data_IF_610660185644
#
_entry.id   IF_610660185644
#
_cell.length_a   1.000
_cell.length_b   1.000
_cell.length_c   1.000
_cell.angle_alpha   90.00
_cell.angle_beta   90.00
_cell.angle_gamma   90.00
#
_symmetry.space_group_name_H-M   'P 1'
#
loop_
_entity.id
_entity.type
_entity.pdbx_description
1 polymer ?
#
# COMPACT_ATOMS: atom_id res chain seq x y z
N UNK A 1 1.89 1.22 18.55
CA UNK A 1 0.89 0.78 19.50
C UNK A 1 -0.05 1.20 18.94
N UNK A 2 -0.33 2.60 18.61
CA UNK A 2 -1.19 2.74 18.13
C UNK A 2 -1.50 2.82 16.44
N UNK A 3 -0.15 2.72 15.51
CA UNK A 3 -0.75 1.59 14.05
C UNK A 3 -0.73 0.44 14.35
N UNK A 4 -0.68 -0.27 15.19
CA UNK A 4 -0.44 -1.70 15.26
C UNK A 4 -2.08 -1.73 15.73
N UNK A 5 -2.99 -1.14 16.35
CA UNK A 5 -4.05 -1.30 16.81
C UNK A 5 -4.90 -0.78 15.58
N UNK A 6 -4.87 -0.30 14.42
CA UNK A 6 -5.07 0.16 13.43
C UNK A 6 -5.34 -1.47 12.16
N UNK A 7 -3.63 -1.70 12.08
CA UNK A 7 -3.83 -2.55 11.16
C UNK A 7 -3.92 -3.98 11.68
N UNK A 8 -3.94 -4.40 12.34
CA UNK A 8 -4.75 -5.59 12.63
C UNK A 8 -5.95 -6.14 12.73
N UNK A 9 -7.21 -5.01 13.08
CA UNK A 9 -8.37 -5.19 11.93
C UNK A 9 -8.84 -5.38 10.92
N UNK A 10 -8.01 -4.39 10.09
CA UNK A 10 -7.83 -4.35 8.72
C UNK A 10 -6.79 -6.16 8.00
N UNK A 11 -6.28 -6.11 8.68
CA UNK A 11 -5.73 -7.85 8.18
C UNK A 11 -6.79 -8.71 8.84
N UNK A 12 -7.63 -8.73 9.56
CA UNK A 12 -8.52 -9.70 9.92
C UNK A 12 -9.61 -9.39 9.02
N UNK A 13 -10.10 -8.48 8.65
CA UNK A 13 -10.97 -8.30 7.67
C UNK A 13 -10.73 -8.88 5.93
N UNK A 14 -9.48 -8.56 5.77
CA UNK A 14 -8.39 -9.56 4.96
C UNK A 14 -8.64 -10.46 4.86
N UNK A 15 -8.20 -11.49 5.89
CA UNK A 15 -8.49 -12.92 5.91
C UNK A 15 -9.71 -13.11 5.66
N UNK A 16 -10.90 -12.55 6.33
CA UNK A 16 -12.34 -12.84 6.29
C UNK A 16 -12.66 -12.76 4.32
N UNK A 17 -12.27 -11.49 4.17
CA UNK A 17 -12.42 -11.26 2.62
C UNK A 17 -11.97 -11.87 1.59
N UNK A 18 -10.70 -12.94 2.00
CA UNK A 18 -10.24 -14.34 0.86
C UNK A 18 -11.02 -15.37 1.19
N UNK A 19 -11.45 -15.58 2.38
CA UNK A 19 -12.55 -16.67 2.60
C UNK A 19 -13.64 -16.37 1.79
N UNK A 20 -14.15 -15.83 1.07
CA UNK A 20 -15.45 -14.86 0.22
C UNK A 20 -14.89 -15.16 -1.10
N UNK A 21 -13.67 -15.20 -1.57
CA UNK A 21 -13.24 -14.84 -3.28
C UNK A 21 -12.97 -16.25 -4.03
N UNK A 22 -13.28 -16.58 -5.11
CA UNK A 22 -13.93 -17.47 -6.02
C UNK A 22 -12.52 -18.22 -6.39
N UNK A 23 -11.06 -17.33 -5.82
CA UNK A 23 -10.33 -18.19 -6.25
C UNK A 23 -9.07 -17.31 -5.58
N UNK A 24 -8.10 -18.32 -5.16
CA UNK A 24 -6.57 -18.52 -4.52
C UNK A 24 -5.84 -17.63 -5.02
N UNK A 25 -6.06 -17.38 -6.40
CA UNK A 25 -4.97 -16.35 -7.17
C UNK A 25 -5.57 -14.98 -6.62
N UNK A 26 -7.08 -14.65 -6.85
CA UNK A 26 -7.05 -13.39 -6.35
C UNK A 26 -6.95 -13.22 -4.81
N UNK A 27 -7.10 -13.96 -4.02
CA UNK A 27 -6.51 -13.94 -2.54
C UNK A 27 -5.09 -13.70 -2.03
N UNK A 28 -4.23 -14.28 -3.18
CA UNK A 28 -2.73 -13.91 -3.07
C UNK A 28 -2.56 -12.46 -3.59
N UNK A 29 -3.18 -12.26 -4.69
CA UNK A 29 -2.89 -10.65 -5.25
C UNK A 29 -3.68 -8.93 -4.78
N UNK A 30 -4.66 -9.81 -3.66
CA UNK A 30 -5.20 -8.91 -2.56
C UNK A 30 -4.39 -9.04 -1.09
N UNK A 31 -3.48 -9.86 -0.81
CA UNK A 31 -2.78 -9.63 0.16
C UNK A 31 -1.72 -9.11 0.13
N UNK A 32 -1.02 -9.22 -1.16
CA UNK A 32 0.20 -8.72 -1.86
C UNK A 32 -0.24 -7.53 -1.98
N UNK A 33 -1.13 -6.76 -2.42
CA UNK A 33 -1.79 -5.20 -2.27
C UNK A 33 -2.13 -5.06 -1.12
N UNK A 34 -2.57 -5.48 0.05
CA UNK A 34 -2.49 -5.21 1.34
C UNK A 34 -1.42 -5.10 2.12
N UNK A 35 -0.05 -5.68 1.73
CA UNK A 35 0.99 -5.86 2.22
C UNK A 35 1.93 -4.48 1.37
N UNK A 36 1.77 -4.07 0.59
CA UNK A 36 2.52 -2.80 -0.36
C UNK A 36 1.90 -1.85 -0.09
N UNK A 37 0.48 -1.33 0.49
CA UNK A 37 -0.50 -0.23 0.64
C UNK A 37 0.20 -0.13 2.62
N UNK A 38 -0.04 -1.36 3.59
CA UNK A 38 0.71 -1.04 4.35
C UNK A 38 2.01 -0.41 4.92
N UNK A 39 2.92 -1.09 3.61
CA UNK A 39 4.88 -0.69 3.97
C UNK A 39 4.69 0.80 3.40
N UNK A 40 3.53 1.54 2.26
CA UNK A 40 3.78 2.37 1.78
C UNK A 40 3.01 3.35 3.24
N UNK A 41 2.13 2.95 3.56
CA UNK A 41 1.50 4.02 5.04
C UNK A 41 2.91 3.91 5.85
N UNK A 42 3.82 2.38 6.39
CA UNK A 42 4.70 2.85 7.39
C UNK A 42 5.63 3.53 6.74
N UNK A 43 6.14 3.94 5.47
CA UNK A 43 7.10 4.53 5.09
C UNK A 43 6.56 6.36 5.23
N UNK A 44 5.11 5.95 4.85
CA UNK A 44 4.73 8.10 4.86
C UNK A 44 4.62 8.24 6.55
N UNK A 45 4.43 7.23 7.20
CA UNK A 45 4.37 7.61 8.93
C UNK A 45 5.67 7.90 9.47
N UNK A 46 6.93 6.83 9.00
CA UNK A 46 8.23 7.07 9.48
C UNK A 46 9.37 8.07 8.90
N UNK A 47 9.01 8.18 7.32
CA UNK A 47 9.91 9.08 7.09
C UNK A 47 8.84 10.04 6.03
N UNK A 48 8.71 11.34 6.57
CA UNK A 48 7.07 11.66 5.85
C UNK A 48 7.90 12.31 4.87
N UNK A 49 9.05 13.24 5.04
CA UNK A 49 9.88 14.01 4.01
C UNK A 49 10.11 12.75 2.59
N UNK A 50 10.92 11.82 3.26
CA UNK A 50 11.53 11.26 1.81
C UNK A 50 10.53 10.31 1.25
N UNK A 51 9.01 10.29 1.64
CA UNK A 51 7.74 9.54 1.29
C UNK A 51 7.70 10.76 0.44
N UNK A 52 7.19 11.58 1.00
CA UNK A 52 6.98 13.65 -0.07
C UNK A 52 8.47 13.83 -1.02
N UNK A 53 8.95 13.67 -1.12
CA UNK A 53 10.19 13.55 -1.97
C UNK A 53 9.38 12.89 -3.31
N UNK A 54 9.77 11.08 -2.55
CA UNK A 54 9.89 10.24 -3.64
C UNK A 54 8.38 10.33 -4.58
N UNK A 55 7.55 10.71 -4.23
CA UNK A 55 5.78 10.93 -4.59
C UNK A 55 6.57 11.69 -5.15
N UNK A 56 6.91 13.11 -5.19
CA UNK A 56 6.89 14.14 -6.02
C UNK A 56 7.69 14.02 -7.43
N UNK A 57 8.92 12.75 -6.87
CA UNK A 57 9.78 13.00 -7.83
C UNK A 57 9.61 11.74 -9.12
N UNK A 58 8.28 10.96 -8.53
CA UNK A 58 7.85 9.81 -9.53
C UNK A 58 6.57 10.92 -10.33
N UNK A 59 5.75 11.46 -9.57
CA UNK A 59 4.72 12.75 -10.49
C UNK A 59 5.88 13.62 -11.37
N UNK A 60 7.23 14.03 -10.71
CA UNK A 60 7.99 14.62 -11.59
C UNK A 60 8.31 13.92 -13.13
N UNK A 61 8.74 12.71 -12.91
CA UNK A 61 8.79 11.61 -13.91
C UNK A 61 8.32 11.44 -14.71
N UNK A 62 6.69 11.27 -14.29
CA UNK A 62 5.29 11.13 -15.19
C UNK A 62 4.54 12.07 -15.84
N UNK A 63 5.13 13.86 -14.92
CA UNK A 63 4.54 14.47 -15.22
C UNK A 63 5.60 15.32 -16.26
N UNK A 64 6.81 15.20 -16.27
CA UNK A 64 7.81 15.71 -17.92
C UNK A 64 7.26 14.58 -18.99
N UNK A 65 6.23 15.32 -19.82
CA UNK A 65 6.38 14.75 -21.18
C UNK A 65 7.61 14.89 -21.51
N UNK A 66 8.35 14.65 -22.19
CA UNK A 66 9.67 14.68 -22.95
C UNK A 66 8.83 15.08 -24.06
N UNK A 67 9.06 16.49 -24.57
CA UNK A 67 8.25 16.74 -25.40
C UNK A 67 9.09 17.10 -26.72
N UNK A 68 9.35 15.60 -26.89
CA UNK A 68 9.80 14.72 -28.49
C UNK A 68 9.41 14.09 -29.04
#
# INVERSE_FOLDING_TARGET
>A
MFITALIIPFYLLAVVAMCYMDSAFKDMMFFVMLLIATFVLFLFITYPMQSAFAVIFLMALFGLKFKD
#
